data_IF_539964319609
#
_entry.id   IF_539964319609
#
_cell.length_a   1.000
_cell.length_b   1.000
_cell.length_c   1.000
_cell.angle_alpha   90.00
_cell.angle_beta   90.00
_cell.angle_gamma   90.00
#
_symmetry.space_group_name_H-M   'P 1'
#
loop_
_entity.id
_entity.type
_entity.pdbx_description
1 polymer ?
#
# COMPACT_ATOMS: atom_id res chain seq x y z
N UNK A 1 -2.54 20.41 4.55
CA UNK A 1 -2.11 19.15 5.21
C UNK A 1 -1.43 18.35 4.28
N UNK A 2 -0.19 18.44 4.26
CA UNK A 2 0.63 17.15 3.20
C UNK A 2 0.96 16.18 3.96
N UNK A 3 0.14 15.18 3.75
CA UNK A 3 0.43 13.79 4.04
C UNK A 3 1.65 13.19 3.20
N UNK A 4 2.72 12.53 4.53
CA UNK A 4 3.92 12.00 4.13
C UNK A 4 3.69 11.02 3.05
N UNK A 5 5.15 11.30 2.16
CA UNK A 5 5.05 10.07 1.02
C UNK A 5 4.80 8.60 1.47
N UNK A 6 5.37 8.19 2.84
CA UNK A 6 4.56 7.00 3.02
C UNK A 6 3.44 6.78 3.74
N UNK A 7 2.35 7.72 4.01
CA UNK A 7 0.92 8.09 3.82
C UNK A 7 0.31 7.63 2.46
N UNK A 8 1.15 8.19 1.72
CA UNK A 8 0.23 7.50 0.36
C UNK A 8 0.86 6.31 -0.50
N UNK A 9 1.57 6.35 0.12
CA UNK A 9 2.34 4.50 -0.27
C UNK A 9 1.63 3.44 0.65
N UNK A 10 0.96 3.55 2.18
CA UNK A 10 0.56 3.11 2.56
C UNK A 10 -1.15 3.01 2.33
N UNK A 11 -1.46 4.00 1.98
CA UNK A 11 -2.92 3.90 1.42
C UNK A 11 -3.20 3.21 -0.35
N UNK A 12 -2.24 3.40 -0.94
CA UNK A 12 -1.96 2.15 -2.38
C UNK A 12 -2.05 0.81 -1.94
N UNK A 13 -0.87 0.55 -0.96
CA UNK A 13 -1.36 -0.73 -0.47
C UNK A 13 -2.33 -1.40 0.34
N UNK A 14 -2.71 -0.43 1.13
CA UNK A 14 -4.37 -0.74 1.77
C UNK A 14 -5.69 -0.69 0.48
N UNK A 15 -5.39 -0.36 -0.54
CA UNK A 15 -6.51 -0.17 -1.68
C UNK A 15 -6.15 -1.46 -2.24
N UNK A 16 -5.08 -1.81 -2.65
CA UNK A 16 -4.28 -3.05 -3.42
C UNK A 16 -4.95 -4.39 -2.46
N UNK A 17 -5.33 -4.25 -1.27
CA UNK A 17 -5.59 -5.27 -0.08
C UNK A 17 -6.83 -5.53 -1.11
N UNK A 18 -7.72 -4.81 -1.06
CA UNK A 18 -9.07 -5.27 -1.57
C UNK A 18 -9.19 -5.63 -2.59
N UNK A 19 -8.56 -5.83 -3.95
CA UNK A 19 -8.71 -6.62 -4.99
C UNK A 19 -7.24 -6.94 -5.55
N UNK A 20 -7.81 -7.99 -6.69
CA UNK A 20 -6.76 -8.80 -7.17
C UNK A 20 -5.71 -8.33 -8.47
N UNK A 21 -6.37 -7.12 -9.13
CA UNK A 21 -5.19 -5.96 -10.11
C UNK A 21 -5.66 -5.35 -9.91
N UNK A 22 -5.37 -3.95 -9.77
CA UNK A 22 -5.43 -2.52 -9.59
C UNK A 22 -5.24 -1.54 -10.88
N UNK A 23 -6.08 -0.65 -11.19
CA UNK A 23 -5.58 0.03 -12.32
C UNK A 23 -4.87 1.24 -11.77
N UNK A 24 -4.02 2.00 -12.53
CA UNK A 24 -3.48 2.99 -12.92
C UNK A 24 -4.78 4.12 -12.43
N UNK A 25 -5.68 3.95 -13.11
CA UNK A 25 -6.94 5.17 -12.77
C UNK A 25 -7.46 4.87 -11.92
N UNK A 26 -7.66 4.15 -10.81
CA UNK A 26 -7.94 3.95 -9.80
C UNK A 26 -7.43 4.48 -8.23
N UNK A 27 -5.99 5.41 -8.64
CA UNK A 27 -5.58 6.09 -7.94
C UNK A 27 -5.11 7.19 -8.67
N UNK A 28 -6.04 8.01 -9.24
CA UNK A 28 -6.21 9.33 -9.54
C UNK A 28 -5.08 10.64 -8.69
N UNK A 29 -5.07 10.57 -7.64
CA UNK A 29 -4.19 11.86 -7.11
C UNK A 29 -3.03 11.15 -6.16
N UNK A 30 -2.56 9.94 -6.98
CA UNK A 30 -1.16 9.15 -6.41
C UNK A 30 -0.14 9.54 -7.72
N UNK A 31 1.01 10.03 -7.29
CA UNK A 31 1.87 10.10 -8.45
C UNK A 31 2.85 8.87 -9.06
N UNK A 32 3.15 8.71 -10.06
CA UNK A 32 3.95 7.83 -10.46
C UNK A 32 4.86 7.39 -10.04
N UNK A 33 6.18 8.36 -9.70
CA UNK A 33 7.04 7.98 -8.45
C UNK A 33 6.45 7.04 -7.26
N UNK A 34 5.93 7.47 -6.45
CA UNK A 34 5.07 6.25 -5.48
C UNK A 34 5.06 4.74 -5.80
N UNK A 35 4.12 4.53 -7.20
CA UNK A 35 4.43 3.23 -7.70
C UNK A 35 6.01 2.49 -8.02
N UNK A 36 6.90 3.66 -8.41
CA UNK A 36 8.20 3.35 -8.95
C UNK A 36 8.52 2.96 -7.24
N UNK A 37 8.74 3.54 -6.36
CA UNK A 37 9.22 3.36 -5.05
C UNK A 37 8.80 1.53 -4.80
N UNK A 38 7.41 1.89 -4.80
CA UNK A 38 6.33 0.68 -4.12
C UNK A 38 7.13 -1.06 -4.62
N UNK A 39 7.29 -0.89 -6.17
CA UNK A 39 7.88 -1.98 -7.13
C UNK A 39 9.28 -2.31 -6.51
N UNK A 40 10.19 -0.97 -6.28
CA UNK A 40 11.34 -0.94 -6.07
C UNK A 40 11.14 -1.50 -4.74
N UNK A 41 11.05 -1.45 -3.70
CA UNK A 41 10.82 -2.19 -2.63
C UNK A 41 9.86 -3.73 -2.52
N UNK A 42 9.61 -4.07 -3.80
CA UNK A 42 9.11 -5.13 -3.90
C UNK A 42 7.58 -5.28 -3.00
N UNK A 43 6.73 -4.14 -3.01
CA UNK A 43 5.90 -4.20 -1.86
C UNK A 43 4.62 -4.35 -3.51
N UNK A 44 4.49 -3.81 -4.14
CA UNK A 44 3.60 -4.45 -5.18
C UNK A 44 4.77 -4.44 -6.85
N UNK A 45 3.81 -5.08 -7.76
CA UNK A 45 3.78 -6.01 -8.86
C UNK A 45 2.73 -5.51 -10.45
N UNK A 46 3.79 -5.30 -11.38
CA UNK A 46 2.71 -4.97 -12.49
C UNK A 46 2.30 -6.52 -12.96
N UNK A 47 0.92 -6.22 -12.79
CA UNK A 47 -0.18 -7.77 -13.21
C UNK A 47 -1.10 -7.07 -14.06
N UNK A 48 -1.71 -8.54 -14.88
CA UNK A 48 -2.55 -8.03 -16.47
C UNK A 48 -3.40 -8.75 -15.69
N UNK A 49 -4.70 -8.93 -15.51
CA UNK A 49 -6.38 -9.39 -15.23
C UNK A 49 -6.35 -10.20 -15.95
N UNK A 50 -6.96 -11.82 -16.08
CA UNK A 50 -7.43 -12.91 -16.76
C UNK A 50 -8.34 -12.33 -18.10
N UNK A 51 -8.76 -11.25 -17.79
CA UNK A 51 -9.84 -10.39 -19.15
C UNK A 51 -9.29 -9.46 -19.98
N UNK A 52 -8.14 -9.89 -20.07
CA UNK A 52 -7.42 -10.38 -21.74
C UNK A 52 -6.86 -8.68 -21.92
N UNK A 53 -6.47 -7.83 -21.34
CA UNK A 53 -6.36 -6.80 -21.22
C UNK A 53 -5.60 -5.35 -20.53
N UNK A 54 -6.17 -5.89 -18.95
CA UNK A 54 -5.31 -4.47 -17.77
C UNK A 54 -4.69 -4.97 -17.83
N UNK A 55 -3.06 -3.74 -17.32
CA UNK A 55 -2.15 -3.80 -16.96
C UNK A 55 -2.76 -2.51 -15.60
N UNK A 56 -2.23 -3.33 -14.64
CA UNK A 56 -2.94 -2.72 -12.93
C UNK A 56 -1.56 -2.99 -12.44
N UNK A 57 -1.58 -3.05 -10.90
CA UNK A 57 -0.75 -2.94 -9.92
C UNK A 57 -1.45 -4.58 -8.70
N UNK A 58 -0.47 -5.01 -8.57
CA UNK A 58 -0.77 -5.83 -7.58
C UNK A 58 -0.04 -6.24 -6.53
N UNK A 59 -0.83 -6.31 -5.02
CA UNK A 59 0.14 -6.43 -3.98
C UNK A 59 0.80 -7.61 -3.64
N UNK A 60 2.38 -7.66 -2.94
CA UNK A 60 3.11 -8.77 -2.97
C UNK A 60 2.63 -9.34 -1.47
N UNK A 61 3.23 -10.66 -1.34
CA UNK A 61 3.65 -10.59 0.11
C UNK A 61 3.95 -10.14 1.25
N UNK A 62 5.20 -9.52 0.76
CA UNK A 62 6.29 -8.22 1.36
C UNK A 62 5.08 -6.88 1.53
N UNK A 63 4.31 -6.42 0.61
CA UNK A 63 3.45 -5.07 0.60
C UNK A 63 2.64 -5.44 1.54
N UNK A 64 1.54 -6.60 1.52
CA UNK A 64 0.52 -6.94 2.47
C UNK A 64 1.05 -6.76 4.25
N UNK A 65 2.53 -7.19 4.43
CA UNK A 65 3.57 -7.42 5.67
C UNK A 65 3.68 -5.98 6.11
N UNK A 66 4.41 -5.30 5.07
CA UNK A 66 4.60 -3.64 5.40
C UNK A 66 3.20 -2.81 5.63
N UNK A 67 1.82 -3.62 4.92
CA UNK A 67 0.71 -3.18 5.34
C UNK A 67 -0.16 -2.67 6.41
N UNK A 68 0.50 -4.02 6.92
CA UNK A 68 -0.24 -4.77 8.10
C UNK A 68 0.69 -4.00 9.57
N UNK A 69 2.25 -4.04 9.28
CA UNK A 69 2.91 -3.63 10.67
C UNK A 69 2.73 -2.12 10.64
N UNK A 70 2.25 -1.23 9.82
CA UNK A 70 1.78 -0.31 9.83
C UNK A 70 0.53 0.32 10.67
N UNK A 71 -0.45 -0.51 10.29
CA UNK A 71 -1.96 -0.50 11.29
C UNK A 71 -1.33 -1.04 12.45
N UNK A 72 -0.40 -1.80 12.59
CA UNK A 72 -0.02 -2.71 14.19
C UNK A 72 0.53 -1.21 14.55
N UNK A 73 1.85 -0.74 14.03
CA UNK A 73 2.30 0.90 14.66
C UNK A 73 1.56 1.74 15.16
N UNK A 74 0.76 1.93 14.33
CA UNK A 74 -0.59 3.32 14.70
C UNK A 74 -1.27 2.87 15.51
N UNK A 75 -1.56 1.50 16.47
CA UNK A 75 -2.35 1.19 17.50
C UNK A 75 -1.48 0.94 18.77
N UNK A 76 0.18 0.88 18.84
CA UNK A 76 0.70 0.60 20.22
C UNK A 76 1.19 1.92 20.81
N UNK A 77 0.35 2.87 20.96
CA UNK A 77 0.79 4.19 21.97
C UNK A 77 -0.08 4.65 22.81
N UNK A 78 -0.86 3.27 23.54
CA UNK A 78 -1.54 3.50 24.27
C UNK A 78 -1.01 2.24 25.14
N UNK A 79 0.08 2.23 25.93
CA UNK A 79 0.87 1.33 26.75
C UNK A 79 0.52 2.71 27.88
N UNK A 80 -0.33 3.21 28.89
CA UNK A 80 -0.15 4.15 29.94
C UNK A 80 0.63 3.34 30.84
N UNK A 81 1.73 3.24 31.23
CA UNK A 81 2.15 2.71 32.55
C UNK A 81 1.29 3.23 33.57
N UNK A 82 0.88 2.41 34.05
CA UNK A 82 0.30 2.84 35.38
C UNK A 82 1.02 1.65 36.69
N UNK A 83 2.24 2.85 37.12
CA UNK A 83 2.88 2.59 38.58
C UNK A 83 2.22 1.30 39.12
N UNK A 84 2.98 0.79 39.80
CA UNK A 84 3.03 0.16 41.30
C UNK A 84 2.56 1.16 42.24
#
# INVERSE_FOLDING_TARGET
MMGSQSDVELLVLARLMSGDVQAPSYFRNVQRSVFTALIAKNFIREASDDHGGYQGYQITDDGRQASADHVSSGQHSTAVSQSS
#
